data_IF_244262970617
#
_entry.id   IF_244262970617
#
_cell.length_a   1.000
_cell.length_b   1.000
_cell.length_c   1.000
_cell.angle_alpha   90.00
_cell.angle_beta   90.00
_cell.angle_gamma   90.00
#
_symmetry.space_group_name_H-M   'P 1'
#
loop_
_entity.id
_entity.type
_entity.pdbx_description
1 polymer ?
#
# COMPACT_ATOMS: atom_id res chain seq x y z
N UNK A 1 15.86 -2.20 13.92
CA UNK A 1 14.53 -2.94 13.53
C UNK A 1 14.94 -2.84 11.98
N UNK A 2 15.11 -3.96 10.99
CA UNK A 2 14.85 -4.03 10.04
C UNK A 2 14.11 -3.40 9.35
N UNK A 3 13.93 -2.30 8.30
CA UNK A 3 13.23 -1.68 7.84
C UNK A 3 12.24 -2.35 6.66
N UNK A 4 13.17 -3.15 5.90
CA UNK A 4 12.33 -4.48 5.60
C UNK A 4 11.25 -4.85 6.34
N UNK A 5 11.22 -5.09 7.13
CA UNK A 5 10.46 -6.02 8.10
C UNK A 5 9.46 -5.47 8.49
N UNK A 6 9.31 -3.97 8.84
CA UNK A 6 8.10 -3.01 9.02
C UNK A 6 7.23 -2.56 7.81
N UNK A 7 8.39 -2.79 6.39
CA UNK A 7 7.11 -2.45 4.73
C UNK A 7 6.84 -3.88 4.82
N UNK A 8 7.30 -5.00 5.24
CA UNK A 8 6.37 -5.94 4.69
C UNK A 8 5.27 -6.38 5.14
N UNK A 9 5.18 -5.93 7.13
CA UNK A 9 4.20 -5.82 7.58
C UNK A 9 3.06 -4.85 7.09
N UNK A 10 3.14 -3.75 6.46
CA UNK A 10 2.32 -2.95 5.75
C UNK A 10 1.41 -3.25 4.78
N UNK A 11 2.25 -4.28 3.48
CA UNK A 11 2.15 -4.28 2.65
C UNK A 11 1.47 -5.71 2.65
N UNK A 12 1.38 -6.41 3.19
CA UNK A 12 0.76 -7.59 4.28
C UNK A 12 -0.70 -7.07 4.12
N UNK A 13 -0.68 -6.31 5.51
CA UNK A 13 -2.23 -5.19 5.36
C UNK A 13 -2.79 -5.13 3.80
N UNK A 14 -2.03 -3.98 3.02
CA UNK A 14 -2.74 -3.94 1.57
C UNK A 14 -2.52 -4.71 0.92
N UNK A 15 -2.33 -5.50 0.89
CA UNK A 15 -2.65 -7.36 -0.10
C UNK A 15 -4.05 -8.01 0.62
N UNK A 16 -3.80 -7.80 1.91
CA UNK A 16 -5.65 -8.48 2.39
C UNK A 16 -7.00 -7.45 1.74
N UNK A 17 -6.32 -6.10 2.35
CA UNK A 17 -7.83 -4.97 1.97
C UNK A 17 -7.91 -5.00 0.45
N UNK A 18 -7.17 -5.22 -0.10
CA UNK A 18 -6.97 -4.34 -1.54
C UNK A 18 -7.99 -5.97 -2.33
N UNK A 19 -7.94 -7.03 -1.90
CA UNK A 19 -8.37 -8.59 -2.21
C UNK A 19 -9.21 -8.54 -1.79
N UNK A 20 -9.42 -8.11 -0.93
CA UNK A 20 -11.22 -7.83 -0.22
C UNK A 20 -11.95 -6.95 -0.43
N UNK A 21 -12.03 -5.66 -1.49
CA UNK A 21 -12.07 -4.76 -1.77
C UNK A 21 -12.48 -3.99 -0.42
N UNK A 22 -11.46 -4.33 0.58
CA UNK A 22 -12.28 -3.07 1.84
C UNK A 22 -11.80 -1.84 1.66
N UNK A 23 -12.79 -0.82 1.62
CA UNK A 23 -12.16 0.46 0.93
C UNK A 23 -12.12 1.57 2.17
N UNK A 24 -12.87 0.93 3.24
CA UNK A 24 -12.79 1.56 5.10
C UNK A 24 -11.12 1.07 5.09
N UNK A 25 -11.11 0.05 5.12
CA UNK A 25 -9.55 -0.29 5.63
C UNK A 25 -8.49 -0.15 4.99
N UNK A 26 -8.81 0.09 3.62
CA UNK A 26 -7.89 0.82 2.14
C UNK A 26 -7.41 2.52 3.07
N UNK A 27 -8.67 3.31 3.13
CA UNK A 27 -9.02 4.64 3.93
C UNK A 27 -8.12 5.06 4.30
N UNK A 28 -8.27 3.86 5.97
CA UNK A 28 -7.17 4.17 7.25
C UNK A 28 -6.08 4.07 7.28
N UNK A 29 -5.82 2.74 6.33
CA UNK A 29 -4.00 2.34 6.32
C UNK A 29 -3.56 3.40 5.42
N UNK A 30 -4.16 4.38 4.58
CA UNK A 30 -3.62 5.34 4.04
C UNK A 30 -3.36 6.40 4.76
N UNK A 31 -4.30 6.65 5.51
CA UNK A 31 -4.63 8.10 6.42
C UNK A 31 -3.55 7.65 7.67
N UNK A 32 -3.43 6.33 7.92
CA UNK A 32 -2.52 6.22 8.68
C UNK A 32 -0.79 6.30 8.21
N UNK A 33 -0.76 5.52 7.18
CA UNK A 33 0.76 6.16 6.88
C UNK A 33 1.03 7.38 6.44
N UNK A 34 0.26 8.38 5.71
CA UNK A 34 0.45 9.64 5.40
C UNK A 34 0.23 10.74 6.84
N UNK A 35 -0.57 10.31 7.93
CA UNK A 35 -0.29 10.84 9.20
C UNK A 35 0.85 10.64 9.96
N UNK A 36 1.23 9.15 9.75
CA UNK A 36 2.61 9.27 10.69
C UNK A 36 3.51 9.73 10.02
N UNK A 37 4.18 9.94 10.76
CA UNK A 37 6.08 10.96 10.39
C UNK A 37 6.91 9.87 10.10
N UNK A 38 6.36 8.98 9.18
CA UNK A 38 7.84 8.13 9.01
C UNK A 38 8.10 8.88 7.85
N UNK A 39 9.61 9.32 7.65
CA UNK A 39 10.02 9.61 6.60
C UNK A 39 9.96 10.04 5.64
N UNK A 40 9.81 10.47 4.66
CA UNK A 40 9.63 10.56 3.00
C UNK A 40 10.34 9.25 2.78
N UNK A 41 11.55 9.40 2.39
CA UNK A 41 12.98 8.47 1.93
C UNK A 41 12.49 6.64 2.82
N UNK A 42 12.05 6.69 3.70
CA UNK A 42 11.26 5.53 3.93
C UNK A 42 10.26 4.97 3.43
N UNK A 43 9.11 5.72 3.26
CA UNK A 43 7.90 5.49 2.16
C UNK A 43 8.53 5.47 0.61
N UNK A 44 9.89 6.13 0.64
CA UNK A 44 10.08 5.67 -1.50
C UNK A 44 10.09 4.57 -1.86
N UNK A 45 10.03 3.64 -1.10
CA UNK A 45 10.34 1.86 -1.62
C UNK A 45 9.20 1.57 -1.75
N UNK A 46 7.91 2.02 -1.73
CA UNK A 46 6.68 1.79 -1.46
C UNK A 46 5.62 2.75 -1.88
N UNK A 47 6.26 3.52 -2.47
CA UNK A 47 5.57 4.99 -2.75
C UNK A 47 4.85 4.64 -4.20
N UNK A 48 5.25 3.91 -5.10
CA UNK A 48 4.41 3.48 -6.16
C UNK A 48 3.10 2.43 -5.70
N UNK A 49 3.04 1.50 -4.71
CA UNK A 49 2.30 0.42 -4.94
C UNK A 49 1.08 1.90 -3.52
N UNK A 50 1.97 2.90 -2.67
CA UNK A 50 0.54 3.35 -2.13
C UNK A 50 -0.14 4.61 -3.23
N UNK A 51 0.75 4.70 -4.31
CA UNK A 51 0.03 5.82 -4.92
C UNK A 51 -0.83 4.93 -5.65
N UNK A 52 -0.94 3.43 -6.99
CA UNK A 52 -1.69 2.54 -6.89
C UNK A 52 -3.04 2.24 -5.86
N UNK A 53 -2.38 2.27 -5.15
CA UNK A 53 -3.94 1.81 -3.81
C UNK A 53 -4.39 3.40 -3.48
N UNK A 54 -4.40 4.61 -3.97
CA UNK A 54 -4.94 5.40 -3.73
C UNK A 54 -5.61 5.46 -4.98
N UNK A 55 -5.30 5.28 -6.24
CA UNK A 55 -5.89 6.08 -7.19
C UNK A 55 -6.88 4.45 -7.22
N UNK A 56 -6.70 3.62 -6.58
CA UNK A 56 -7.65 2.24 -6.68
C UNK A 56 -8.83 2.68 -5.81
N UNK A 57 -9.11 3.77 -4.97
CA UNK A 57 -9.40 3.71 -3.51
C UNK A 57 -10.28 5.16 -4.29
N UNK A 58 -9.83 6.24 -4.94
CA UNK A 58 -10.59 6.92 -5.75
C UNK A 58 -11.19 6.33 -6.52
N UNK A 59 -10.89 5.61 -7.63
CA UNK A 59 -11.30 6.12 -8.68
C UNK A 59 -11.95 4.51 -9.21
N UNK A 60 -12.08 3.43 -7.91
CA UNK A 60 -12.74 2.19 -7.75
C UNK A 60 -12.60 1.82 -9.16
N UNK A 61 -10.87 1.74 -10.00
CA UNK A 61 -10.51 0.83 -11.21
C UNK A 61 -9.76 -0.04 -10.95
N UNK A 62 -10.18 -1.25 -11.49
CA UNK A 62 -9.81 -2.57 -10.93
C UNK A 62 -8.14 -2.80 -11.43
N UNK A 63 -7.62 -1.90 -12.82
CA UNK A 63 -7.15 -1.76 -13.45
C UNK A 63 -5.44 -1.16 -11.92
N UNK A 64 -5.73 -0.25 -11.25
CA UNK A 64 -5.04 0.00 -10.16
C UNK A 64 -5.07 -1.01 -9.31
N UNK A 65 -6.02 -1.82 -8.45
CA UNK A 65 -5.89 -2.80 -7.60
C UNK A 65 -4.97 -4.02 -8.56
N UNK A 66 -4.89 -4.22 -9.58
CA UNK A 66 -4.08 -4.80 -9.92
C UNK A 66 -2.61 -4.65 -10.32
N UNK A 67 -2.09 -3.71 -10.59
CA UNK A 67 -1.09 -2.87 -10.69
C UNK A 67 -0.30 -3.16 -9.21
N UNK A 68 -1.07 -2.16 -8.12
CA UNK A 68 -0.72 -2.06 -7.10
C UNK A 68 -0.44 -3.68 -6.04
N UNK A 69 -1.26 -4.66 -6.62
CA UNK A 69 -0.93 -6.45 -6.22
C UNK A 69 0.42 -6.75 -7.05
N UNK A 70 0.48 -6.38 -8.45
CA UNK A 70 1.54 -7.17 -9.03
C UNK A 70 3.02 -6.03 -8.40
N UNK A 71 3.24 -4.78 -8.10
CA UNK A 71 4.09 -4.18 -6.94
C UNK A 71 4.58 -4.40 -5.69
N UNK A 72 3.33 -4.92 -5.18
CA UNK A 72 3.91 -5.57 -3.66
C UNK A 72 4.30 -7.25 -4.09
N UNK A 73 4.14 -8.23 -5.23
CA UNK A 73 4.54 -8.98 -5.30
C UNK A 73 6.05 -9.08 -5.59
N UNK A 74 6.33 -7.56 -6.41
CA UNK A 74 7.99 -7.81 -7.03
C UNK A 74 8.45 -6.84 -5.72
N UNK A 75 8.42 -6.65 -4.82
CA UNK A 75 9.13 -6.03 -4.09
C UNK A 75 9.31 -6.86 -2.71
N UNK A 76 8.41 -8.13 -2.82
CA UNK A 76 8.23 -9.19 -1.78
C UNK A 76 9.59 -10.29 -2.63
N UNK A 77 9.89 -10.10 -3.64
CA UNK A 77 11.43 -11.21 -4.36
C UNK A 77 12.53 -10.67 -4.03
#
# INVERSE_FOLDING_TARGET
MNKKEIYTNYLSKIKEVLEKDDFEAIDYILEFVYSSWIPTDELMQIDEILNEVTLYLELKDWEYKERALELIEEFEK
#
